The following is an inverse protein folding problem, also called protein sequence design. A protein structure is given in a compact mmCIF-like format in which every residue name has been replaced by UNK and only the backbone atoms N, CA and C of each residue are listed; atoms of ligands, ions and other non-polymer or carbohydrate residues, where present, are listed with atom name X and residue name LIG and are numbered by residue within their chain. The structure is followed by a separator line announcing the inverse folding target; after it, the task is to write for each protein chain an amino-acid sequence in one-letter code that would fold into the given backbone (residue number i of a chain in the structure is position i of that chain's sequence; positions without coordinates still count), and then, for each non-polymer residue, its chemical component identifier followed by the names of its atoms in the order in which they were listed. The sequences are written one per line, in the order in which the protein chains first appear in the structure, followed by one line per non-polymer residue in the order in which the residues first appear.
data_IF_983315174042
#
_entry.id   IF_983315174042
#
_cell.length_a   1.000
_cell.length_b   1.000
_cell.length_c   1.000
_cell.angle_alpha   90.00
_cell.angle_beta   90.00
_cell.angle_gamma   90.00
#
_symmetry.space_group_name_H-M   'P 1'
#
loop_
_entity.id
_entity.type
_entity.pdbx_description
1 polymer ?
#
# COMPACT_ATOMS: atom_id res chain seq x y z
N UNK A 1 55.20 31.68 35.07
CA UNK A 1 55.48 32.17 34.15
C UNK A 1 54.52 31.64 33.08
N UNK A 2 53.83 31.59 32.72
CA UNK A 2 52.68 32.70 32.17
C UNK A 2 53.53 32.63 30.42
N UNK A 3 52.76 32.01 29.62
CA UNK A 3 51.93 32.36 28.12
C UNK A 3 50.93 32.11 27.51
N UNK A 4 49.63 32.19 27.21
CA UNK A 4 48.85 32.85 26.38
C UNK A 4 48.51 31.46 25.13
N UNK A 5 47.82 30.97 25.11
CA UNK A 5 46.25 30.69 24.34
C UNK A 5 46.47 31.22 23.31
N UNK A 6 45.93 30.39 22.01
CA UNK A 6 44.95 31.01 21.02
C UNK A 6 44.08 30.17 20.40
N UNK A 7 42.55 30.28 20.70
CA UNK A 7 41.98 29.78 19.99
C UNK A 7 41.99 29.33 18.72
N UNK A 8 41.41 28.00 18.06
CA UNK A 8 41.31 28.05 16.76
C UNK A 8 39.63 27.32 16.73
N UNK A 9 38.92 28.01 16.94
CA UNK A 9 36.98 27.30 16.59
C UNK A 9 36.51 27.01 15.22
N UNK A 10 36.92 26.07 14.62
CA UNK A 10 36.38 25.19 13.46
C UNK A 10 35.34 25.15 13.49
N UNK A 11 34.55 26.43 12.84
CA UNK A 11 32.64 25.65 12.61
C UNK A 11 32.53 24.74 11.95
N UNK A 12 31.85 23.22 12.08
CA UNK A 12 31.59 22.60 11.49
C UNK A 12 30.14 23.60 10.90
N UNK A 13 30.39 23.70 9.42
CA UNK A 13 29.49 24.36 8.92
C UNK A 13 28.88 22.47 8.20
N UNK A 14 27.92 22.30 9.12
CA UNK A 14 26.52 21.24 8.79
C UNK A 14 25.44 21.76 7.76
N UNK A 15 26.42 21.29 6.53
CA UNK A 15 25.66 21.50 5.29
C UNK A 15 24.25 20.60 5.42
N UNK A 16 23.34 21.74 6.18
CA UNK A 16 21.81 20.82 6.11
C UNK A 16 21.66 20.48 4.60
N UNK A 17 21.50 19.06 4.43
CA UNK A 17 21.03 19.03 3.08
C UNK A 17 19.48 19.21 2.19
N UNK A 18 19.59 19.79 1.55
CA UNK A 18 18.09 19.74 1.01
C UNK A 18 17.54 18.93 0.93
N UNK A 19 16.46 18.66 1.53
CA UNK A 19 15.36 17.81 1.73
C UNK A 19 14.40 17.76 0.28
N UNK A 20 14.97 17.71 -0.77
CA UNK A 20 14.04 17.44 -2.31
C UNK A 20 12.59 16.99 -1.27
N UNK A 21 11.82 17.58 -1.74
CA UNK A 21 10.30 17.19 -1.73
C UNK A 21 9.97 16.17 -2.87
N UNK A 22 10.32 14.73 -2.18
CA UNK A 22 9.72 13.95 -3.43
C UNK A 22 8.22 14.08 -4.01
N UNK A 23 7.97 14.44 -5.33
CA UNK A 23 6.76 14.99 -5.79
C UNK A 23 5.96 13.20 -5.87
N UNK A 24 5.22 13.56 -5.20
CA UNK A 24 3.97 12.11 -4.66
C UNK A 24 3.68 11.80 -6.80
N UNK A 25 3.70 10.25 -6.61
CA UNK A 25 3.58 9.83 -7.53
C UNK A 25 2.31 10.02 -8.69
N UNK A 26 2.45 10.13 -9.78
CA UNK A 26 0.98 10.97 -10.22
C UNK A 26 0.15 9.80 -10.21
N UNK A 27 0.21 8.44 -10.00
CA UNK A 27 -0.99 7.52 -9.43
C UNK A 27 0.03 7.15 -8.62
N UNK A 28 -0.68 7.11 -7.06
CA UNK A 28 -0.55 6.54 -5.75
C UNK A 28 -1.04 4.89 -6.14
N UNK A 29 -0.24 4.91 -5.34
CA UNK A 29 -0.56 2.71 -5.11
C UNK A 29 -0.20 2.23 -4.59
N UNK A 30 -0.81 1.21 -3.87
CA UNK A 30 -0.30 0.43 -2.67
C UNK A 30 -0.70 -1.47 -2.50
N UNK A 31 0.52 -1.92 -2.44
CA UNK A 31 0.37 -3.50 -2.04
C UNK A 31 -0.42 -3.78 -1.17
N UNK A 32 -1.23 -4.59 -1.21
CA UNK A 32 -2.48 -5.23 -0.54
C UNK A 32 -1.60 -7.08 0.26
N UNK A 33 -1.10 -6.79 0.86
CA UNK A 33 -0.50 -8.42 1.44
C UNK A 33 -1.82 -9.27 1.70
N UNK A 34 -1.70 -10.33 1.25
CA UNK A 34 -2.75 -11.16 1.31
C UNK A 34 -2.53 -12.60 1.92
N UNK A 35 -0.78 -13.11 2.25
CA UNK A 35 -0.12 -14.29 1.90
C UNK A 35 -0.92 -15.28 3.70
N UNK A 36 -1.30 -14.39 4.90
CA UNK A 36 -1.63 -14.34 6.12
C UNK A 36 -2.54 -14.85 5.93
N UNK A 37 -4.25 -14.82 4.79
CA UNK A 37 -5.44 -15.08 4.67
C UNK A 37 -5.68 -16.36 4.44
N UNK A 38 -6.23 -16.92 5.08
CA UNK A 38 -6.78 -18.30 3.91
C UNK A 38 -7.91 -17.94 2.92
N UNK A 39 -7.82 -17.60 1.50
CA UNK A 39 -8.72 -17.26 0.90
C UNK A 39 -9.75 -18.25 0.36
N UNK A 40 -9.35 -19.57 0.73
CA UNK A 40 -10.41 -20.26 0.45
C UNK A 40 -11.12 -20.70 1.33
N UNK A 41 -11.52 -20.11 2.43
CA UNK A 41 -12.50 -19.74 3.21
C UNK A 41 -13.33 -18.40 3.23
N UNK A 42 -14.55 -17.85 3.43
CA UNK A 42 -15.50 -16.97 3.25
C UNK A 42 -14.57 -15.94 4.68
N UNK A 43 -14.32 -16.70 5.68
CA UNK A 43 -13.32 -15.63 6.39
C UNK A 43 -12.11 -14.61 5.70
N UNK A 44 -11.77 -15.66 5.66
CA UNK A 44 -10.11 -14.94 4.38
C UNK A 44 -10.89 -14.26 3.34
N UNK A 45 -11.47 -14.43 2.16
CA UNK A 45 -12.14 -13.41 1.16
C UNK A 45 -12.62 -12.39 1.73
N UNK A 46 -13.43 -12.59 3.13
CA UNK A 46 -13.53 -10.86 3.58
C UNK A 46 -12.93 -10.11 4.02
N UNK A 47 -12.01 -10.86 4.83
CA UNK A 47 -11.03 -10.11 5.16
C UNK A 47 -10.01 -9.52 4.07
N UNK A 48 -9.69 -10.19 3.10
CA UNK A 48 -9.12 -9.42 1.92
C UNK A 48 -9.95 -8.14 1.61
N UNK A 49 -11.29 -8.39 1.41
CA UNK A 49 -12.38 -7.17 0.43
C UNK A 49 -12.18 -6.00 2.12
N UNK A 50 -11.99 -6.52 3.08
CA UNK A 50 -11.68 -5.09 3.84
C UNK A 50 -10.07 -4.36 3.78
N UNK A 51 -9.48 -5.10 3.33
CA UNK A 51 -8.17 -4.74 3.09
C UNK A 51 -7.71 -3.86 2.24
N UNK A 52 -8.28 -4.51 0.78
CA UNK A 52 -8.55 -3.54 -0.42
C UNK A 52 -9.06 -2.38 0.01
N UNK A 53 -10.45 -2.39 0.69
CA UNK A 53 -11.32 -1.28 0.75
C UNK A 53 -10.32 0.11 1.51
N UNK A 54 -9.77 -0.57 2.70
CA UNK A 54 -8.56 0.75 3.14
C UNK A 54 -7.23 0.89 1.99
N UNK A 55 -7.50 0.21 1.34
CA UNK A 55 -6.44 0.67 0.42
C UNK A 55 -6.23 1.69 -0.32
N UNK A 56 -7.58 1.35 -0.87
CA UNK A 56 -8.62 1.83 -1.72
C UNK A 56 -8.97 3.05 -1.16
N UNK A 57 -9.21 3.78 0.58
CA UNK A 57 -9.68 4.96 0.77
C UNK A 57 -8.47 5.61 0.60
N UNK A 58 -6.78 4.96 1.20
CA UNK A 58 -5.52 5.44 1.23
C UNK A 58 -5.16 6.12 -0.42
N UNK A 59 -5.54 4.96 -0.71
CA UNK A 59 -5.13 5.66 -3.17
C UNK A 59 -5.79 6.63 -3.09
N UNK A 60 -7.63 6.74 -2.72
CA UNK A 60 -8.02 7.82 -3.03
C UNK A 60 -7.98 9.58 -2.04
N UNK A 61 -7.57 9.38 -1.25
CA UNK A 61 -7.69 9.95 0.12
C UNK A 61 -9.31 10.41 0.61
N UNK A 62 -9.10 11.91 0.68
CA UNK A 62 -10.37 12.49 1.21
C UNK A 62 -9.91 14.20 0.49
N UNK A 63 -11.33 14.60 0.71
CA UNK A 63 -11.58 16.15 0.39
C UNK A 63 -11.69 17.06 0.99
N UNK A 64 -11.73 18.47 0.99
CA UNK A 64 -12.27 18.92 2.45
C UNK A 64 -14.00 19.37 2.56
N UNK A 65 -13.99 19.55 3.51
CA UNK A 65 -15.44 19.47 3.51
C UNK A 65 -16.26 20.66 3.04
N UNK A 66 -15.57 21.41 2.59
CA UNK A 66 -16.40 22.73 1.76
C UNK A 66 -16.29 22.62 0.15
N UNK A 67 -15.18 21.10 -0.52
CA UNK A 67 -15.49 21.49 -1.76
C UNK A 67 -16.19 19.70 -2.16
N UNK A 68 -17.56 20.35 -2.06
CA UNK A 68 -18.48 19.49 -2.66
C UNK A 68 -18.03 18.57 -4.09
N UNK A 69 -17.82 19.10 -5.12
CA UNK A 69 -16.87 18.68 -6.34
C UNK A 69 -15.71 17.89 -6.17
N UNK A 70 -14.60 18.21 -4.94
CA UNK A 70 -14.24 17.24 -4.93
C UNK A 70 -14.70 16.00 -3.82
N UNK A 71 -15.37 15.85 -3.36
CA UNK A 71 -16.14 15.12 -2.77
C UNK A 71 -16.66 14.01 -3.71
N UNK A 72 -16.95 14.50 -4.57
CA UNK A 72 -17.61 13.41 -6.13
C UNK A 72 -16.27 13.41 -6.40
N UNK A 73 -15.61 13.79 -6.44
CA UNK A 73 -14.31 12.95 -7.72
C UNK A 73 -13.57 11.81 -6.58
N UNK A 74 -13.78 12.39 -5.37
CA UNK A 74 -13.45 10.75 -4.04
C UNK A 74 -14.15 9.91 -4.11
N UNK A 75 -15.27 10.29 -4.57
CA UNK A 75 -16.42 8.73 -4.33
C UNK A 75 -16.28 8.44 -5.66
N UNK A 76 -15.96 8.96 -6.85
CA UNK A 76 -16.12 8.15 -8.41
C UNK A 76 -14.41 7.73 -8.66
N UNK A 77 -13.61 8.30 -7.91
CA UNK A 77 -12.03 7.03 -7.16
C UNK A 77 -12.07 6.48 -6.73
N UNK A 78 -13.02 6.09 -5.51
CA UNK A 78 -13.28 5.20 -4.74
C UNK A 78 -13.87 3.99 -5.28
N UNK A 79 -15.13 4.50 -6.14
CA UNK A 79 -16.18 3.45 -7.09
C UNK A 79 -15.41 2.80 -8.09
N UNK A 80 -14.16 3.17 -8.63
CA UNK A 80 -13.71 3.10 -10.04
C UNK A 80 -12.16 2.12 -9.54
N UNK A 81 -11.59 2.70 -8.33
CA UNK A 81 -10.43 1.60 -8.06
C UNK A 81 -11.11 0.36 -7.05
N UNK A 82 -11.83 0.64 -6.82
CA UNK A 82 -12.22 -0.75 -6.05
C UNK A 82 -12.80 -1.83 -6.92
N UNK A 83 -13.58 -1.44 -7.98
CA UNK A 83 -13.61 -2.10 -9.37
C UNK A 83 -12.63 -2.69 -9.68
N UNK A 84 -11.82 -1.98 -10.02
CA UNK A 84 -10.45 -2.05 -10.63
C UNK A 84 -9.71 -3.67 -9.32
N UNK A 85 -9.75 -3.27 -7.97
CA UNK A 85 -8.78 -3.94 -7.20
C UNK A 85 -9.81 -5.23 -7.00
N UNK A 86 -11.00 -5.27 -6.80
CA UNK A 86 -11.87 -6.12 -6.75
C UNK A 86 -11.94 -7.51 -7.90
N UNK A 87 -11.74 -7.54 -9.22
CA UNK A 87 -11.41 -7.55 -10.35
C UNK A 87 -9.90 -8.39 -10.28
N UNK A 88 -8.77 -7.89 -9.87
CA UNK A 88 -7.95 -8.05 -9.38
C UNK A 88 -8.12 -9.53 -8.62
N UNK A 89 -8.73 -9.45 -6.81
CA UNK A 89 -8.95 -9.98 -5.80
C UNK A 89 -9.48 -11.32 -6.45
N UNK A 90 -10.71 -11.35 -7.10
CA UNK A 90 -11.29 -12.28 -7.83
C UNK A 90 -10.57 -13.65 -8.49
N UNK A 91 -9.40 -12.70 -9.19
CA UNK A 91 -8.98 -13.88 -9.74
C UNK A 91 -7.37 -14.86 -8.72
N UNK A 92 -7.00 -13.50 -7.52
CA UNK A 92 -6.10 -14.14 -6.64
C UNK A 92 -7.16 -15.57 -5.78
N UNK A 93 -8.32 -15.27 -5.65
CA UNK A 93 -9.49 -15.87 -4.86
C UNK A 93 -9.33 -17.34 -5.80
N UNK A 94 -9.50 -17.28 -6.80
CA UNK A 94 -10.24 -18.22 -7.76
C UNK A 94 -8.49 -19.24 -7.66
N UNK A 95 -7.32 -18.55 -8.03
CA UNK A 95 -6.33 -19.27 -7.70
C UNK A 95 -6.30 -20.16 -6.44
N UNK A 96 -5.89 -19.17 -5.22
CA UNK A 96 -5.89 -20.10 -3.81
C UNK A 96 -7.09 -21.41 -4.05
N UNK A 97 -8.16 -21.16 -4.42
CA UNK A 97 -9.08 -22.22 -4.55
C UNK A 97 -8.98 -23.56 -5.64
N UNK A 98 -7.91 -23.00 -6.69
CA UNK A 98 -7.51 -24.35 -7.27
C UNK A 98 -6.33 -24.93 -6.75
N UNK A 99 -5.57 -24.63 -6.08
CA UNK A 99 -4.35 -25.40 -5.52
C UNK A 99 -4.77 -26.45 -4.61
N UNK A 100 -5.53 -26.82 -5.16
CA UNK A 100 -5.63 -28.48 -4.61
C UNK A 100 -5.10 -29.43 -5.32
N UNK A 101 -4.98 -30.68 -4.20
CA UNK A 101 -3.80 -31.58 -4.34
C UNK A 101 -3.70 -31.89 -5.64
N UNK A 102 -3.07 -32.45 -6.39
CA UNK A 102 -2.56 -33.51 -7.46
C UNK A 102 -2.48 -34.87 -6.48
N UNK A 103 -3.42 -35.65 -6.87
CA UNK A 103 -3.48 -37.22 -6.07
C UNK A 103 -3.18 -38.07 -7.37
N UNK A 104 -1.69 -38.67 -7.26
CA UNK A 104 -1.24 -39.55 -8.17
C UNK A 104 -1.72 -41.00 -7.85
N UNK A 105 -2.04 -41.72 -8.05
CA UNK A 105 -2.40 -43.37 -7.88
C UNK A 105 -1.43 -44.22 -8.93
N UNK A 106 -1.09 -45.21 -8.05
CA UNK A 106 -0.75 -46.80 -9.12
C UNK A 106 -1.56 -47.51 -9.84
N UNK A 107 -0.89 -47.27 -11.27
CA UNK A 107 -1.50 -48.42 -12.45
C UNK A 107 -1.69 -49.45 -12.25
N UNK A 108 -1.05 -50.01 -11.34
CA UNK A 108 -0.79 -51.81 -10.97
C UNK A 108 -0.85 -52.16 -9.41
N UNK A 109 -2.19 -52.91 -9.42
CA UNK A 109 -2.35 -54.04 -8.16
C UNK A 109 -2.24 -54.98 -8.37
#
# INVERSE_FOLDING_TARGET
MQKLLILAALAAVSIGQPASAQTAPANPSVAVAHKDLDLRTAAGTRALDRRIWRAVVEVCGTAPDFDIAGKNDVRQCRRDTRALASAQAEVVVANAAQGQLIQVSSIRN
#
